data_IF_406317095793
#
_entry.id   IF_406317095793
#
_cell.length_a   1.000
_cell.length_b   1.000
_cell.length_c   1.000
_cell.angle_alpha   90.00
_cell.angle_beta   90.00
_cell.angle_gamma   90.00
#
_symmetry.space_group_name_H-M   'P 1'
#
loop_
_entity.id
_entity.type
_entity.pdbx_description
1 polymer ?
#
# COMPACT_ATOMS: atom_id res chain seq x y z
N UNK A 1 5.92 -17.24 6.36
CA UNK A 1 6.40 -16.57 5.46
C UNK A 1 5.71 -15.37 6.05
N UNK A 2 6.32 -14.01 5.71
CA UNK A 2 5.78 -12.42 5.96
C UNK A 2 5.92 -12.08 4.90
N UNK A 3 4.29 -11.06 4.86
CA UNK A 3 3.70 -10.50 3.81
C UNK A 3 3.38 -9.30 4.09
N UNK A 4 4.21 -8.37 3.50
CA UNK A 4 4.03 -6.79 3.94
C UNK A 4 3.73 -6.21 2.72
N UNK A 5 2.48 -5.52 3.05
CA UNK A 5 1.54 -4.55 2.23
C UNK A 5 1.80 -3.04 2.35
N UNK A 6 2.20 -2.34 1.42
CA UNK A 6 2.61 -1.04 1.25
C UNK A 6 1.96 -0.04 0.51
N UNK A 7 1.15 0.49 1.25
CA UNK A 7 0.59 2.44 0.61
C UNK A 7 1.74 3.23 0.80
N UNK A 8 2.34 3.93 -0.56
CA UNK A 8 3.62 4.61 0.08
C UNK A 8 2.69 6.03 0.13
N UNK A 9 1.06 6.01 0.04
CA UNK A 9 0.57 7.79 -0.13
C UNK A 9 0.99 8.43 0.79
N UNK A 10 0.14 9.72 1.00
CA UNK A 10 0.61 10.60 2.38
C UNK A 10 0.49 10.01 3.53
N UNK A 11 -0.55 9.54 3.95
CA UNK A 11 -1.28 9.01 4.98
C UNK A 11 -1.38 7.50 5.23
N UNK A 12 -0.45 6.70 3.92
CA UNK A 12 0.02 5.51 3.95
C UNK A 12 0.77 4.80 4.70
N UNK A 13 0.67 3.57 5.09
CA UNK A 13 0.80 2.64 6.18
C UNK A 13 1.30 1.30 5.71
N UNK A 14 1.68 0.36 6.18
CA UNK A 14 2.90 -0.46 6.37
C UNK A 14 2.00 -1.86 7.05
N UNK A 15 0.83 -2.78 6.54
CA UNK A 15 0.79 -3.56 7.31
C UNK A 15 1.86 -4.86 7.28
N UNK A 16 2.29 -5.98 8.27
CA UNK A 16 2.89 -6.77 8.31
C UNK A 16 2.10 -8.04 8.55
N UNK A 17 1.89 -9.18 7.98
CA UNK A 17 1.03 -10.58 8.27
C UNK A 17 1.67 -11.72 8.23
N UNK A 18 1.51 -12.14 9.05
CA UNK A 18 2.08 -14.05 9.00
C UNK A 18 1.29 -14.55 9.49
N UNK A 19 1.13 -15.78 9.03
CA UNK A 19 0.34 -17.10 9.13
C UNK A 19 -1.55 -16.83 9.55
N UNK A 20 -1.76 -15.60 8.43
CA UNK A 20 -3.21 -15.11 8.70
C UNK A 20 -3.52 -14.11 9.97
N UNK A 21 -3.01 -13.81 10.72
CA UNK A 21 -2.90 -13.00 11.89
C UNK A 21 -1.84 -11.67 11.08
N UNK A 22 -1.90 -10.49 11.61
CA UNK A 22 -1.52 -8.82 11.78
C UNK A 22 -1.03 -8.69 12.51
N UNK A 23 0.16 -9.10 12.59
CA UNK A 23 1.25 -8.54 13.68
C UNK A 23 1.24 -7.26 13.52
N UNK A 24 1.08 -6.12 12.72
CA UNK A 24 1.26 -4.87 13.03
C UNK A 24 1.06 -4.14 11.86
N UNK A 25 0.43 -2.78 11.83
CA UNK A 25 0.48 -1.92 11.43
C UNK A 25 1.35 -0.56 11.96
N UNK A 26 1.93 0.09 10.44
CA UNK A 26 2.86 1.35 11.40
C UNK A 26 2.56 2.26 10.04
N UNK A 27 2.44 3.74 10.44
CA UNK A 27 2.58 4.65 9.73
C UNK A 27 4.10 4.91 8.81
N UNK A 28 4.02 4.83 7.06
CA UNK A 28 5.48 5.54 6.87
C UNK A 28 6.01 6.50 7.70
N UNK A 29 7.30 6.05 7.44
CA UNK A 29 8.46 7.29 8.55
C UNK A 29 8.50 8.28 7.77
N UNK A 30 8.96 9.52 9.04
CA UNK A 30 9.25 10.58 8.35
C UNK A 30 10.38 10.53 7.53
N UNK A 31 10.52 11.30 6.50
CA UNK A 31 11.15 11.49 5.68
C UNK A 31 12.32 12.41 5.66
N UNK A 32 12.50 12.94 6.81
CA UNK A 32 13.61 13.78 7.50
C UNK A 32 14.42 13.08 8.72
N UNK A 33 13.78 11.64 8.88
CA UNK A 33 14.72 11.12 9.68
C UNK A 33 14.78 9.45 8.83
N UNK A 34 16.00 9.29 8.13
CA UNK A 34 16.18 8.57 7.04
C UNK A 34 16.57 6.94 7.63
N UNK A 35 17.04 7.19 8.91
CA UNK A 35 17.58 5.74 9.67
C UNK A 35 15.97 5.43 10.04
N UNK A 36 14.89 5.49 10.01
CA UNK A 36 13.75 5.11 10.05
C UNK A 36 13.30 4.39 9.24
N UNK A 37 13.43 4.87 8.12
CA UNK A 37 13.49 4.05 6.77
C UNK A 37 14.49 3.07 6.48
N UNK A 38 15.78 3.05 7.21
CA UNK A 38 16.94 1.97 7.28
C UNK A 38 16.64 1.36 7.68
N UNK A 39 15.82 1.25 9.07
CA UNK A 39 15.85 0.31 10.30
C UNK A 39 14.42 0.15 9.76
N UNK A 40 14.03 0.15 9.54
CA UNK A 40 12.32 -0.40 9.20
C UNK A 40 11.48 -1.94 9.28
N UNK A 41 12.64 -2.25 8.07
CA UNK A 41 12.47 -3.96 8.39
C UNK A 41 13.18 -4.78 9.35
N UNK A 42 14.18 -4.22 10.04
CA UNK A 42 15.40 -4.29 10.91
C UNK A 42 15.18 -5.62 11.87
N UNK A 43 13.80 -5.05 12.23
CA UNK A 43 13.10 -6.42 13.43
C UNK A 43 12.74 -7.56 12.62
N UNK A 44 12.83 -7.59 11.66
CA UNK A 44 11.65 -8.71 11.33
C UNK A 44 12.82 -9.69 10.52
N UNK A 45 13.83 -8.64 9.65
CA UNK A 45 15.45 -9.53 9.40
C UNK A 45 16.16 -10.06 10.33
N UNK A 46 16.14 -9.84 11.61
CA UNK A 46 16.48 -10.27 13.18
C UNK A 46 16.22 -11.32 13.11
N UNK A 47 14.77 -11.73 13.17
CA UNK A 47 14.44 -13.17 13.29
C UNK A 47 14.05 -14.17 12.40
N UNK A 48 14.29 -13.59 11.16
CA UNK A 48 14.51 -14.50 9.74
C UNK A 48 15.70 -14.74 9.36
N UNK A 49 16.49 -14.11 9.85
CA UNK A 49 18.04 -14.38 9.14
C UNK A 49 18.61 -13.78 7.81
N UNK A 50 20.01 -13.62 7.85
CA UNK A 50 20.26 -12.64 6.71
C UNK A 50 20.11 -13.52 5.40
N UNK A 51 19.55 -14.29 4.81
CA UNK A 51 18.68 -15.15 3.72
C UNK A 51 18.27 -15.60 3.23
N UNK A 52 17.00 -15.16 3.82
CA UNK A 52 15.40 -15.67 3.92
C UNK A 52 14.25 -15.15 2.88
N UNK A 53 13.86 -16.49 2.02
CA UNK A 53 12.75 -16.38 1.20
C UNK A 53 11.39 -16.52 2.15
N UNK A 54 11.42 -15.52 3.20
CA UNK A 54 10.50 -16.07 4.16
C UNK A 54 9.57 -14.39 4.22
N UNK A 55 9.97 -13.56 3.48
CA UNK A 55 9.64 -12.43 3.42
C UNK A 55 9.13 -11.74 1.98
N UNK A 56 8.10 -11.23 1.76
CA UNK A 56 7.81 -10.75 0.19
C UNK A 56 7.37 -9.02 0.61
N UNK A 57 7.55 -8.86 0.11
CA UNK A 57 6.75 -6.86 0.15
C UNK A 57 6.10 -6.46 -1.36
N UNK A 58 5.13 -6.17 -0.66
CA UNK A 58 3.91 -6.18 -2.03
C UNK A 58 3.80 -3.76 -1.93
N UNK A 59 4.39 -3.85 -3.16
CA UNK A 59 4.25 -2.11 -2.46
C UNK A 59 3.29 -1.24 -3.68
N UNK A 60 2.47 -0.91 -3.49
CA UNK A 60 1.63 -0.30 -4.90
C UNK A 60 1.84 1.14 -5.36
N UNK A 61 2.32 1.08 -6.60
CA UNK A 61 2.68 1.77 -7.27
C UNK A 61 2.07 3.07 -7.17
N UNK A 62 2.96 4.44 -7.36
CA UNK A 62 1.88 4.99 -7.31
C UNK A 62 1.13 6.02 -8.49
N UNK A 63 0.15 6.48 -8.36
CA UNK A 63 -1.16 6.47 -9.51
C UNK A 63 -0.13 8.12 -10.31
N UNK A 64 0.19 7.52 -11.49
CA UNK A 64 0.56 8.53 -12.50
C UNK A 64 -0.67 9.29 -13.24
N UNK A 65 -1.15 11.13 -12.76
CA UNK A 65 -1.94 11.57 -13.37
C UNK A 65 -1.16 13.16 -14.24
N UNK A 66 -1.71 13.06 -15.73
CA UNK A 66 -1.33 14.06 -16.38
C UNK A 66 -1.92 15.70 -15.67
N UNK A 67 -1.32 16.13 -15.61
CA UNK A 67 -1.51 17.48 -14.97
C UNK A 67 -2.51 18.90 -15.99
N UNK A 68 -2.66 18.51 -17.33
CA UNK A 68 -3.29 18.59 -18.53
C UNK A 68 -4.25 17.98 -18.72
N UNK A 69 -5.16 17.42 -19.17
CA UNK A 69 -5.84 16.61 -20.13
C UNK A 69 -7.28 17.15 -20.55
N UNK A 70 -8.02 16.58 -21.20
CA UNK A 70 -9.82 16.63 -20.91
C UNK A 70 -10.71 15.99 -20.11
N UNK A 71 -11.74 16.95 -19.72
CA UNK A 71 -13.25 16.09 -19.30
C UNK A 71 -14.60 16.91 -19.90
N UNK A 72 -15.16 16.12 -20.20
CA UNK A 72 -16.45 16.62 -20.67
C UNK A 72 -17.19 17.83 -19.74
N UNK A 73 -17.80 18.57 -20.78
CA UNK A 73 -18.52 19.64 -19.93
C UNK A 73 -19.45 19.29 -19.00
N UNK A 74 -19.96 19.37 -17.86
CA UNK A 74 -20.83 19.15 -16.56
C UNK A 74 -22.39 19.40 -18.17
N UNK A 75 -22.26 20.68 -18.51
CA UNK A 75 -23.48 21.39 -19.33
C UNK A 75 -23.79 20.42 -20.74
N UNK A 76 -22.91 20.83 -21.80
CA UNK A 76 -22.86 20.72 -22.98
C UNK A 76 -21.86 19.49 -23.60
N UNK A 77 -21.37 18.74 -22.47
CA UNK A 77 -20.11 17.46 -22.87
C UNK A 77 -19.19 17.22 -23.67
N UNK A 78 -19.14 18.94 -24.61
CA UNK A 78 -18.01 19.14 -24.94
C UNK A 78 -16.61 19.07 -24.50
N UNK A 79 -15.76 18.59 -24.86
CA UNK A 79 -14.41 18.45 -24.18
C UNK A 79 -13.34 19.56 -24.14
N UNK A 80 -13.32 19.45 -22.19
CA UNK A 80 -12.60 21.06 -22.52
C UNK A 80 -11.06 20.86 -21.61
N UNK A 81 -10.25 21.72 -21.75
CA UNK A 81 -9.04 21.40 -21.34
C UNK A 81 -9.58 21.74 -19.65
N UNK A 82 -8.96 20.86 -18.73
CA UNK A 82 -8.77 20.25 -17.64
C UNK A 82 -7.57 20.13 -16.46
N UNK A 83 -7.05 21.31 -16.18
CA UNK A 83 -6.15 21.00 -14.76
C UNK A 83 -6.13 19.83 -13.95
N UNK A 84 -5.57 18.77 -13.55
CA UNK A 84 -6.00 17.47 -12.75
C UNK A 84 -5.30 18.24 -11.44
N UNK A 85 -6.08 18.11 -10.20
CA UNK A 85 -5.50 18.76 -9.02
C UNK A 85 -4.15 17.19 -8.80
N UNK A 86 -3.20 17.81 -8.51
CA UNK A 86 -1.40 17.23 -8.00
C UNK A 86 -1.34 17.27 -6.81
N UNK A 87 -2.93 17.03 -5.53
CA UNK A 87 -2.62 17.21 -3.98
C UNK A 87 -2.34 15.79 -3.74
N UNK A 88 -0.98 15.70 -3.34
CA UNK A 88 -0.61 14.50 -3.02
C UNK A 88 0.24 13.73 -3.70
N UNK A 89 0.41 13.48 -5.07
CA UNK A 89 0.79 12.80 -5.69
C UNK A 89 2.35 13.18 -5.98
N UNK A 90 2.75 13.92 -5.29
CA UNK A 90 4.68 14.15 -5.46
C UNK A 90 4.56 13.69 -3.97
N UNK A 91 3.79 13.79 -2.87
CA UNK A 91 4.21 12.89 -1.78
C UNK A 91 4.56 11.41 -2.06
N UNK A 92 3.03 10.72 -2.84
CA UNK A 92 3.22 9.39 -2.80
C UNK A 92 4.67 8.80 -3.43
N UNK A 93 4.96 9.62 -4.87
CA UNK A 93 6.23 9.02 -5.57
C UNK A 93 7.54 9.70 -4.98
N UNK A 94 7.38 10.41 -3.93
CA UNK A 94 8.54 10.63 -2.91
C UNK A 94 8.96 9.35 -1.62
N UNK A 95 7.46 9.05 -1.33
CA UNK A 95 7.55 7.87 -0.30
C UNK A 95 7.86 6.31 -0.75
N UNK A 96 7.44 6.22 -1.87
CA UNK A 96 7.56 4.99 -3.15
C UNK A 96 8.90 5.31 -3.56
N UNK A 97 9.80 6.19 -3.96
CA UNK A 97 11.55 5.98 -4.35
C UNK A 97 12.32 6.12 -2.98
N UNK A 98 11.70 6.67 -2.29
CA UNK A 98 12.66 6.14 -0.40
C UNK A 98 12.28 4.70 -0.12
N UNK A 99 11.18 4.08 0.09
CA UNK A 99 10.68 2.92 0.24
C UNK A 99 11.58 1.79 -1.15
N UNK A 100 11.22 1.81 -2.07
CA UNK A 100 11.94 1.17 -2.89
C UNK A 100 13.54 1.33 -2.76
N UNK A 101 14.06 2.04 -2.92
CA UNK A 101 15.29 2.30 -2.96
C UNK A 101 15.86 1.49 -1.42
N UNK A 102 15.05 1.56 -0.45
CA UNK A 102 15.56 1.07 0.59
C UNK A 102 15.44 -0.83 0.86
N UNK A 103 14.01 -0.85 -0.23
CA UNK A 103 13.74 -2.18 -0.22
C UNK A 103 14.86 -3.32 -1.36
N UNK A 104 15.63 -2.36 -2.17
CA UNK A 104 16.70 -3.05 -3.45
C UNK A 104 17.99 -2.40 -2.57
N UNK A 105 18.41 -1.82 -1.61
CA UNK A 105 19.32 -1.87 -0.52
C UNK A 105 19.56 -2.87 0.20
N UNK A 106 18.53 -3.75 0.83
CA UNK A 106 18.43 -4.24 1.52
C UNK A 106 18.40 -5.49 0.93
N UNK A 107 17.90 -5.70 -0.71
CA UNK A 107 17.74 -6.85 -1.08
C UNK A 107 16.40 -7.32 -0.33
N UNK A 108 15.56 -7.37 -0.16
CA UNK A 108 14.37 -7.88 0.01
C UNK A 108 13.38 -8.41 -1.35
N UNK A 109 13.07 -9.30 -1.25
CA UNK A 109 12.13 -9.56 -2.41
C UNK A 109 10.70 -8.94 -1.94
N UNK A 110 10.63 -8.10 -3.39
CA UNK A 110 9.20 -7.46 -3.36
C UNK A 110 8.35 -7.63 -5.50
N UNK A 111 7.24 -6.96 -4.76
CA UNK A 111 6.27 -7.36 -6.01
C UNK A 111 5.56 -5.40 -6.34
N UNK A 112 6.19 -4.96 -7.12
CA UNK A 112 4.81 -3.83 -7.69
C UNK A 112 3.68 -3.89 -7.99
N UNK A 113 2.86 -3.74 -7.45
CA UNK A 113 1.31 -3.80 -7.44
C UNK A 113 0.53 -2.93 -7.96
N UNK A 114 -0.53 -2.43 -9.04
CA UNK A 114 -1.14 -1.17 -9.21
C UNK A 114 -2.63 -1.55 -8.23
N UNK A 115 -2.99 0.09 -7.65
CA UNK A 115 -4.14 -0.21 -6.70
C UNK A 115 -5.26 -0.97 -7.31
N UNK A 116 -5.16 -0.90 -8.87
CA UNK A 116 -6.17 -1.80 -9.83
C UNK A 116 -6.23 -3.44 -9.53
N UNK A 117 -5.08 -3.66 -9.38
CA UNK A 117 -4.90 -5.31 -9.48
C UNK A 117 -5.51 -5.54 -8.24
N UNK A 118 -4.85 -5.37 -6.63
CA UNK A 118 -5.58 -5.87 -5.75
C UNK A 118 -7.09 -5.09 -5.85
N UNK A 119 -7.69 -4.24 -5.69
CA UNK A 119 -8.95 -3.61 -5.80
C UNK A 119 -9.53 -4.69 -6.99
N UNK A 120 -9.58 -4.99 -8.01
CA UNK A 120 -10.16 -5.83 -8.68
C UNK A 120 -10.15 -7.52 -8.25
N UNK A 121 -8.89 -7.92 -7.51
CA UNK A 121 -9.02 -9.34 -6.71
C UNK A 121 -9.95 -9.46 -5.61
N UNK A 122 -10.27 -8.16 -4.82
CA UNK A 122 -11.28 -8.10 -3.76
C UNK A 122 -12.49 -7.63 -4.07
N UNK A 123 -13.22 -7.44 -5.29
CA UNK A 123 -14.13 -6.71 -5.97
C UNK A 123 -14.14 -5.34 -5.51
N UNK A 124 -13.06 -4.35 -5.20
CA UNK A 124 -13.13 -2.99 -4.65
C UNK A 124 -13.55 -1.70 -6.00
N UNK A 125 -13.41 -2.21 -6.97
CA UNK A 125 -13.25 -1.36 -8.57
C UNK A 125 -14.55 -0.88 -8.56
N UNK A 126 -13.87 1.00 -8.26
CA UNK A 126 -14.96 1.79 -8.43
C UNK A 126 -15.91 2.05 -6.78
N UNK A 127 -15.48 1.10 -6.05
CA UNK A 127 -16.06 1.22 -4.39
C UNK A 127 -15.52 2.05 -3.78
N UNK A 128 -15.92 3.14 -2.76
CA UNK A 128 -16.05 3.86 -1.88
C UNK A 128 -14.34 3.30 -0.96
N UNK A 129 -13.98 4.52 0.10
CA UNK A 129 -13.21 3.94 0.68
C UNK A 129 -13.04 3.25 2.03
N UNK A 130 -14.75 3.37 2.38
CA UNK A 130 -15.32 2.37 3.43
C UNK A 130 -15.65 0.80 2.84
N UNK A 131 -15.66 0.73 1.90
CA UNK A 131 -15.49 -0.56 0.98
C UNK A 131 -14.42 -1.40 1.18
N UNK A 132 -12.96 -0.66 1.01
CA UNK A 132 -11.96 -1.31 2.04
C UNK A 132 -11.85 -1.81 3.26
N UNK A 133 -12.34 -0.80 4.55
CA UNK A 133 -12.63 -0.87 5.99
C UNK A 133 -13.62 -2.50 6.56
N UNK A 134 -15.08 -2.58 5.81
CA UNK A 134 -15.75 -3.09 5.66
C UNK A 134 -14.58 -4.69 5.48
N UNK A 135 -14.10 -4.98 4.03
CA UNK A 135 -13.92 -5.93 3.48
C UNK A 135 -12.32 -6.43 4.62
N UNK A 136 -11.27 -5.28 5.13
CA UNK A 136 -10.57 -5.62 5.72
C UNK A 136 -11.37 -6.21 7.45
N UNK A 137 -12.44 -5.74 7.21
CA UNK A 137 -12.98 -6.57 8.83
C UNK A 137 -13.65 -7.71 8.71
N UNK A 138 -13.96 -7.56 7.59
CA UNK A 138 -14.58 -9.36 6.88
C UNK A 138 -13.42 -10.71 6.96
N UNK A 139 -12.25 -9.98 6.53
CA UNK A 139 -10.91 -10.94 6.11
C UNK A 139 -10.04 -11.52 7.38
N UNK A 140 -10.24 -10.51 8.49
CA UNK A 140 -9.84 -10.15 9.92
C UNK A 140 -10.62 -9.92 10.75
N UNK A 141 -11.99 -10.96 11.27
CA UNK A 141 -12.44 -10.45 12.26
C UNK A 141 -11.41 -10.19 13.52
N UNK A 142 -10.25 -10.63 14.06
CA UNK A 142 -10.48 -10.18 15.14
C UNK A 142 -9.50 -8.90 15.12
N UNK A 143 -9.25 -8.87 14.19
CA UNK A 143 -8.36 -6.97 13.89
C UNK A 143 -9.43 -5.96 13.61
N UNK A 144 -10.77 -6.30 14.09
CA UNK A 144 -11.70 -4.88 13.53
C UNK A 144 -11.23 -3.43 14.60
N UNK A 145 -10.69 -4.13 15.81
CA UNK A 145 -10.84 -2.55 16.41
C UNK A 145 -9.37 -2.00 15.76
N UNK A 146 -8.06 -2.66 15.63
CA UNK A 146 -6.74 -2.03 15.33
C UNK A 146 -7.52 -1.78 13.43
N UNK A 147 -7.97 -2.36 12.77
CA UNK A 147 -8.97 -1.31 11.51
C UNK A 147 -9.35 -0.16 11.88
N UNK A 148 -10.68 -0.08 12.82
CA UNK A 148 -11.07 0.76 13.29
C UNK A 148 -11.81 1.62 11.95
N UNK A 149 -11.94 2.75 11.69
CA UNK A 149 -12.69 3.18 10.49
C UNK A 149 -11.61 4.06 9.57
N UNK A 150 -10.04 3.16 9.59
CA UNK A 150 -9.09 4.34 9.32
C UNK A 150 -9.02 3.07 7.52
N UNK A 151 -9.10 3.83 6.65
CA UNK A 151 -8.85 3.22 5.44
C UNK A 151 -7.46 3.08 5.13
N UNK A 152 -6.50 3.81 5.42
CA UNK A 152 -5.50 3.60 5.28
C UNK A 152 -4.42 2.50 5.82
N UNK A 153 -5.26 2.03 6.68
CA UNK A 153 -5.07 0.66 7.81
C UNK A 153 -5.60 -0.52 6.99
N UNK A 154 -6.65 -0.51 6.54
CA UNK A 154 -6.83 -1.07 6.23
C UNK A 154 -6.69 -1.19 4.32
N UNK A 155 -6.23 -0.61 3.81
CA UNK A 155 -5.68 -0.79 2.53
C UNK A 155 -4.45 -1.65 2.40
N UNK A 156 -3.51 -1.07 3.36
CA UNK A 156 -2.00 -1.76 3.51
C UNK A 156 -2.13 -3.34 4.39
N UNK A 157 -3.31 -3.70 4.97
CA UNK A 157 -3.93 -4.78 5.16
C UNK A 157 -3.90 -5.75 4.35
N UNK A 158 -5.10 -5.06 3.22
CA UNK A 158 -5.28 -5.49 1.99
C UNK A 158 -4.71 -6.05 1.07
N UNK A 159 -3.80 -5.58 0.78
CA UNK A 159 -2.43 -5.17 0.22
C UNK A 159 -1.48 -6.71 0.57
N UNK A 160 -0.85 -6.85 1.96
CA UNK A 160 -0.35 -7.67 2.04
C UNK A 160 -1.39 -9.00 2.01
N UNK A 161 -2.42 -9.00 2.10
CA UNK A 161 -3.32 -9.95 2.45
C UNK A 161 -3.27 -10.35 0.51
N UNK A 162 -3.51 -9.59 -0.52
CA UNK A 162 -3.88 -9.65 -1.66
C UNK A 162 -2.34 -10.17 -2.08
N UNK A 163 -1.36 -10.18 -1.49
CA UNK A 163 0.14 -10.78 -1.71
C UNK A 163 0.25 -12.45 -0.83
N UNK A 164 -0.32 -12.17 0.09
CA UNK A 164 -0.49 -13.40 0.76
C UNK A 164 -1.56 -14.47 0.12
N UNK A 165 -2.40 -14.00 -0.33
CA UNK A 165 -3.16 -14.82 -1.06
C UNK A 165 -2.84 -15.37 -2.77
N UNK A 166 -2.04 -14.63 -3.47
CA UNK A 166 -1.13 -14.72 -4.54
C UNK A 166 0.15 -15.62 -4.35
N UNK A 167 0.57 -16.07 -3.40
CA UNK A 167 1.52 -16.72 -3.04
C UNK A 167 1.41 -18.23 -2.63
N UNK A 168 -0.22 -18.42 -1.99
CA UNK A 168 -0.60 -19.64 -1.26
C UNK A 168 -1.32 -20.49 -2.23
N UNK A 169 -1.18 -19.78 -3.78
CA UNK A 169 -2.17 -20.18 -4.80
C UNK A 169 -1.36 -21.09 -6.29
#
# INVERSE_FOLDING_TARGET
MYYIGIDPGLKGKIAIIKDNEILEVIGIPDRSQPEEFRNLFQKYYSKIGKKSKNIMIYLEKPIIKPMIGKKPCPKCKTPMVYQYQQKGIANSHINYGILLGVIIDKGIPYEEISSQEWKKYFNLIGEDKKSSIAKAKQLFPDATDLIGNNDNIAEAILIAEYGRRKHSS
#
